data_IF_932647429152
#
_entry.id   IF_932647429152
#
_cell.length_a   1.000
_cell.length_b   1.000
_cell.length_c   1.000
_cell.angle_alpha   90.00
_cell.angle_beta   90.00
_cell.angle_gamma   90.00
#
_symmetry.space_group_name_H-M   'P 1'
#
loop_
_entity.id
_entity.type
_entity.pdbx_description
1 polymer ?
#
# COMPACT_ATOMS: atom_id res chain seq x y z
N UNK A 1 4.12 8.43 -9.61
CA UNK A 1 3.81 6.81 -9.91
C UNK A 1 3.21 6.43 -8.54
N UNK A 2 2.56 5.02 -8.79
CA UNK A 2 2.65 4.21 -7.66
C UNK A 2 2.35 3.02 -8.27
N UNK A 3 2.69 1.44 -7.60
CA UNK A 3 3.13 0.42 -8.17
C UNK A 3 1.73 0.08 -7.32
N UNK A 4 1.06 -1.35 -8.42
CA UNK A 4 0.08 -1.56 -7.72
C UNK A 4 0.43 -3.42 -8.21
N UNK A 5 0.12 -4.19 -7.52
CA UNK A 5 0.12 -6.08 -7.47
C UNK A 5 -1.44 -6.23 -8.13
N UNK A 6 -1.66 -7.55 -9.35
CA UNK A 6 -2.81 -8.34 -9.00
C UNK A 6 -3.26 -8.57 -8.16
N UNK A 7 -4.55 -8.35 -7.68
CA UNK A 7 -5.03 -9.30 -7.15
C UNK A 7 -5.00 -11.15 -7.05
N UNK A 8 -4.72 -11.74 -5.63
CA UNK A 8 -4.70 -13.41 -6.22
C UNK A 8 -5.69 -14.07 -6.09
N UNK A 9 -7.38 -13.26 -5.75
CA UNK A 9 -8.62 -14.08 -5.92
C UNK A 9 -9.36 -13.42 -7.19
N UNK A 10 -9.00 -12.54 -8.03
CA UNK A 10 -8.94 -12.17 -9.20
C UNK A 10 -7.80 -11.39 -10.28
N UNK A 11 -7.32 -11.62 -11.03
CA UNK A 11 -6.05 -11.67 -11.65
C UNK A 11 -6.24 -10.12 -12.29
N UNK A 12 -7.54 -9.55 -13.04
CA UNK A 12 -8.07 -8.77 -13.80
C UNK A 12 -8.15 -7.54 -12.80
N UNK A 13 -7.84 -7.43 -11.36
CA UNK A 13 -8.08 -6.55 -10.65
C UNK A 13 -6.74 -6.08 -10.03
N UNK A 14 -6.79 -4.76 -9.92
CA UNK A 14 -5.38 -4.35 -9.50
C UNK A 14 -5.69 -3.77 -7.73
N UNK A 15 -4.70 -4.39 -6.80
CA UNK A 15 -4.41 -3.51 -5.50
C UNK A 15 -3.48 -3.29 -5.19
N UNK A 16 -3.28 -2.07 -3.99
CA UNK A 16 -1.78 -2.16 -3.08
C UNK A 16 -1.79 -3.52 -2.40
N UNK A 17 -0.10 -3.65 -2.63
CA UNK A 17 -0.26 -5.10 -1.64
C UNK A 17 0.19 -4.92 -0.13
N UNK A 18 -0.15 -5.56 0.24
CA UNK A 18 -0.70 -5.29 1.97
C UNK A 18 -1.24 -6.72 2.55
N UNK A 19 -1.09 -7.17 3.40
CA UNK A 19 -1.82 -7.91 4.02
C UNK A 19 -1.43 -8.04 5.78
N UNK A 20 -1.81 -9.37 6.55
CA UNK A 20 -2.28 -9.37 8.04
C UNK A 20 -0.57 -9.13 8.78
N UNK A 21 -1.10 -8.45 9.51
CA UNK A 21 0.60 -8.65 10.88
C UNK A 21 0.55 -9.66 11.33
N UNK A 22 1.96 -10.13 11.53
CA UNK A 22 2.12 -11.19 12.30
C UNK A 22 2.08 -11.10 13.72
N UNK A 23 1.98 -11.97 14.86
CA UNK A 23 1.82 -11.92 16.19
C UNK A 23 3.54 -11.08 16.06
N UNK A 24 2.94 -9.98 17.16
CA UNK A 24 4.86 -8.69 17.12
C UNK A 24 5.47 -8.67 16.22
N UNK A 25 4.63 -8.12 15.29
CA UNK A 25 5.00 -7.84 14.16
C UNK A 25 4.54 -5.77 14.39
N UNK A 26 5.37 -5.44 14.18
CA UNK A 26 5.26 -3.91 14.13
C UNK A 26 4.61 -3.49 12.69
N UNK A 27 3.51 -2.42 12.54
CA UNK A 27 3.17 -1.82 11.10
C UNK A 27 3.66 -1.86 10.08
N UNK A 28 5.14 -1.07 10.56
CA UNK A 28 6.04 -0.67 9.59
C UNK A 28 6.41 -2.17 8.90
N UNK A 29 7.22 -2.81 10.04
CA UNK A 29 7.51 -4.45 9.39
C UNK A 29 7.46 -5.35 8.42
N UNK A 30 5.80 -5.15 9.08
CA UNK A 30 4.45 -6.22 8.25
C UNK A 30 4.41 -5.10 6.69
N UNK A 31 4.47 -3.93 7.04
CA UNK A 31 4.13 -3.11 5.47
C UNK A 31 5.62 -3.50 4.44
N UNK A 32 7.34 -3.55 4.90
CA UNK A 32 7.90 -3.86 4.03
C UNK A 32 7.97 -5.42 3.48
N UNK A 33 7.28 -6.23 4.66
CA UNK A 33 7.57 -7.68 4.29
C UNK A 33 6.51 -7.81 3.50
N UNK A 34 5.32 -7.35 3.37
CA UNK A 34 4.32 -7.63 2.43
C UNK A 34 4.77 -7.02 0.95
N UNK A 35 5.41 -6.03 0.98
CA UNK A 35 5.82 -5.05 -0.12
C UNK A 35 6.84 -6.34 -1.01
N UNK A 36 7.67 -6.85 0.17
CA UNK A 36 8.70 -7.64 -0.53
C UNK A 36 8.38 -8.88 -1.06
N UNK A 37 7.19 -9.74 -0.44
CA UNK A 37 6.31 -10.77 -0.63
C UNK A 37 5.23 -10.67 -2.09
N UNK A 38 4.86 -9.21 -2.25
CA UNK A 38 3.71 -9.66 -3.01
C UNK A 38 4.11 -8.46 -4.32
N UNK A 39 5.40 -7.94 -4.14
CA UNK A 39 5.78 -6.67 -5.05
C UNK A 39 7.44 -7.16 -5.46
N UNK A 40 8.06 -7.61 -4.75
CA UNK A 40 8.76 -8.41 -4.80
C UNK A 40 10.00 -6.70 -5.05
N UNK A 41 9.45 -5.71 -4.53
CA UNK A 41 10.46 -4.13 -4.21
C UNK A 41 10.98 -4.15 -2.94
N UNK A 42 12.13 -3.35 -2.79
CA UNK A 42 12.33 -3.01 -1.35
C UNK A 42 13.01 -1.26 -1.45
N UNK A 43 12.66 -0.92 -0.32
CA UNK A 43 12.78 0.68 -0.32
C UNK A 43 13.00 1.42 1.01
N UNK A 44 13.12 2.30 1.10
CA UNK A 44 12.86 3.01 2.63
C UNK A 44 11.68 3.33 2.73
N UNK A 45 10.74 2.51 3.89
CA UNK A 45 9.80 2.79 4.31
C UNK A 45 9.65 4.28 4.69
N UNK A 46 8.86 5.33 4.84
CA UNK A 46 8.56 6.73 5.19
C UNK A 46 7.41 7.01 5.87
N UNK A 47 6.77 8.23 6.07
CA UNK A 47 5.76 8.17 6.99
C UNK A 47 4.71 7.10 7.09
N UNK A 48 3.85 6.76 7.87
CA UNK A 48 2.40 6.85 7.89
C UNK A 48 1.54 7.59 7.23
N UNK A 49 1.06 7.06 5.87
CA UNK A 49 0.24 8.24 5.49
C UNK A 49 -1.59 8.22 6.18
N UNK A 50 -1.95 6.41 6.56
CA UNK A 50 -2.94 6.86 7.29
C UNK A 50 -3.55 5.75 8.19
N UNK A 51 -4.55 5.42 9.21
CA UNK A 51 -4.56 4.28 9.65
C UNK A 51 -6.60 4.23 8.80
N UNK A 52 -6.70 3.04 8.28
CA UNK A 52 -8.12 2.96 7.24
C UNK A 52 -8.64 1.58 7.60
N UNK A 53 -10.15 1.88 8.09
CA UNK A 53 -10.81 1.17 9.00
C UNK A 53 -11.50 0.27 7.66
N UNK A 54 -11.82 -0.79 6.85
CA UNK A 54 -12.25 -1.55 5.99
C UNK A 54 -13.35 -2.34 6.66
N UNK A 55 -14.74 -2.03 6.52
CA UNK A 55 -15.45 -2.00 7.15
C UNK A 55 -16.15 -2.26 8.49
N UNK A 56 -17.03 -1.02 8.72
CA UNK A 56 -17.61 -1.19 10.10
C UNK A 56 -18.03 -2.14 11.13
N UNK A 57 -18.24 -3.25 10.64
CA UNK A 57 -18.71 -4.30 10.88
C UNK A 57 -17.30 -5.63 11.33
N UNK A 58 -15.78 -5.51 10.39
CA UNK A 58 -14.71 -6.03 10.82
C UNK A 58 -13.90 -4.98 11.49
N UNK A 59 -13.57 -4.87 12.75
CA UNK A 59 -12.08 -4.21 12.97
C UNK A 59 -11.02 -4.58 13.23
N UNK A 60 -10.97 -4.06 11.65
CA UNK A 60 -9.61 -4.40 11.20
C UNK A 60 -9.58 -3.04 10.45
N UNK A 61 -8.12 -2.53 11.09
CA UNK A 61 -7.27 -1.54 10.58
C UNK A 61 -6.21 -2.10 9.76
N UNK A 62 -5.73 -0.99 8.99
CA UNK A 62 -5.06 -0.75 8.16
C UNK A 62 -3.74 -0.01 8.26
N UNK A 63 -2.79 0.04 8.27
CA UNK A 63 -2.16 1.22 8.36
C UNK A 63 -1.01 1.22 7.37
N UNK A 64 -1.62 2.62 6.86
CA UNK A 64 -0.77 2.47 5.59
C UNK A 64 0.55 3.46 5.42
N UNK A 65 1.65 3.04 4.60
CA UNK A 65 2.55 3.81 4.60
C UNK A 65 3.28 4.38 3.43
N UNK A 66 3.95 5.01 3.50
CA UNK A 66 4.55 5.74 2.27
C UNK A 66 6.55 4.72 2.08
N UNK A 67 6.22 4.22 0.75
CA UNK A 67 7.30 3.61 0.90
C UNK A 67 8.53 4.32 -0.21
N UNK A 68 9.38 4.59 -0.47
CA UNK A 68 10.49 4.83 -1.50
C UNK A 68 11.24 4.05 -2.25
N UNK A 69 10.99 3.34 -3.15
CA UNK A 69 11.47 1.96 -3.94
C UNK A 69 12.66 2.29 -4.20
N UNK A 70 13.68 1.66 -3.62
CA UNK A 70 14.89 1.68 -4.26
C UNK A 70 15.98 0.29 -4.79
N UNK A 71 15.00 -0.70 -4.97
CA UNK A 71 14.85 -1.92 -5.20
C UNK A 71 13.91 -2.55 -6.06
N UNK A 72 14.07 -3.29 -6.84
CA UNK A 72 13.25 -3.71 -7.54
C UNK A 72 13.89 -5.06 -8.09
N UNK A 73 13.28 -6.30 -7.67
CA UNK A 73 13.61 -7.87 -7.80
C UNK A 73 12.47 -8.49 -8.95
N UNK A 74 13.42 -8.95 -10.05
CA UNK A 74 12.88 -9.54 -11.36
C UNK A 74 11.75 -10.53 -10.62
N UNK A 75 12.18 -11.46 -10.34
CA UNK A 75 11.63 -12.89 -9.44
C UNK A 75 11.31 -12.51 -8.07
N UNK A 76 10.27 -12.74 -7.40
CA UNK A 76 9.73 -12.55 -6.07
C UNK A 76 8.92 -13.85 -6.08
N UNK A 77 8.55 -14.02 -4.78
CA UNK A 77 7.57 -15.11 -3.93
C UNK A 77 6.77 -15.09 -4.46
N UNK A 78 4.94 -14.21 -4.68
CA UNK A 78 4.23 -14.38 -4.93
C UNK A 78 4.19 -14.41 -6.83
N UNK A 79 4.92 -13.81 -7.13
CA UNK A 79 5.21 -14.00 -8.91
C UNK A 79 5.36 -15.46 -8.96
N UNK A 80 6.50 -15.88 -8.36
CA UNK A 80 7.17 -17.92 -8.94
C UNK A 80 5.77 -18.84 -8.48
N UNK A 81 4.91 -18.29 -6.76
CA UNK A 81 4.33 -19.16 -6.18
C UNK A 81 2.98 -19.04 -7.06
N UNK A 82 2.29 -17.57 -7.40
CA UNK A 82 0.64 -17.48 -7.79
C UNK A 82 0.57 -16.53 -9.42
N UNK A 83 2.24 -16.19 -9.73
CA UNK A 83 1.68 -15.79 -11.15
C UNK A 83 1.08 -14.06 -11.01
N UNK A 84 1.60 -13.98 -9.42
CA UNK A 84 1.68 -12.17 -9.31
C UNK A 84 1.45 -11.17 -10.60
N UNK A 85 1.26 -10.37 -11.21
CA UNK A 85 1.29 -9.05 -11.61
C UNK A 85 1.69 -7.93 -11.05
N UNK A 86 2.59 -6.87 -11.34
CA UNK A 86 3.36 -5.60 -10.93
C UNK A 86 3.31 -4.79 -11.70
N UNK A 87 2.61 -3.87 -11.90
CA UNK A 87 3.20 -2.27 -13.13
C UNK A 87 2.55 -0.63 -11.74
N UNK A 88 3.66 -0.18 -12.73
CA UNK A 88 3.40 1.51 -12.10
C UNK A 88 2.43 1.83 -12.80
N UNK A 89 1.53 2.75 -11.93
CA UNK A 89 0.37 3.27 -12.32
C UNK A 89 0.89 5.20 -12.14
N UNK A 90 -0.08 6.09 -12.89
CA UNK A 90 0.16 7.33 -13.03
C UNK A 90 -1.19 7.33 -11.01
N UNK A 91 -1.23 8.15 -10.43
CA UNK A 91 -1.98 8.12 -9.09
C UNK A 91 -2.94 8.26 -9.91
N UNK A 92 -3.79 9.01 -10.90
CA UNK A 92 -4.94 9.33 -11.16
C UNK A 92 -5.53 8.53 -12.19
N UNK A 93 -4.66 7.09 -12.49
CA UNK A 93 -5.15 5.82 -12.98
C UNK A 93 -5.09 4.83 -12.02
N UNK A 94 -4.34 4.72 -11.08
CA UNK A 94 -4.23 4.13 -10.18
C UNK A 94 -5.99 4.14 -9.33
N UNK A 95 -6.38 5.50 -8.80
CA UNK A 95 -7.39 5.46 -8.63
C UNK A 95 -8.22 5.31 -9.29
N UNK A 96 -8.84 5.45 -10.48
CA UNK A 96 -9.74 4.87 -11.23
C UNK A 96 -9.62 3.46 -11.21
N UNK A 97 -8.76 2.81 -11.68
CA UNK A 97 -8.66 1.15 -11.59
C UNK A 97 -9.08 0.75 -10.11
N UNK A 98 -9.02 1.32 -9.00
CA UNK A 98 -8.91 0.97 -7.59
C UNK A 98 -10.41 0.87 -7.12
N UNK A 99 -11.14 2.18 -7.24
CA UNK A 99 -12.25 2.56 -7.45
C UNK A 99 -13.57 1.66 -7.66
N UNK A 100 -13.21 0.94 -8.72
CA UNK A 100 -14.30 -0.50 -9.10
C UNK A 100 -14.36 -1.51 -8.34
N UNK A 101 -13.64 -1.54 -7.56
CA UNK A 101 -13.26 -3.01 -6.79
C UNK A 101 -12.93 -2.53 -5.34
N UNK A 102 -12.11 -1.69 -5.02
CA UNK A 102 -11.46 -1.36 -3.94
C UNK A 102 -11.22 -0.10 -3.74
N UNK A 103 -12.74 0.68 -3.02
CA UNK A 103 -12.74 2.16 -3.41
C UNK A 103 -11.86 2.48 -2.05
N UNK A 104 -12.04 1.94 -0.79
CA UNK A 104 -11.05 2.06 0.17
C UNK A 104 -9.36 2.23 -0.02
N UNK A 105 -8.90 1.32 -0.95
CA UNK A 105 -7.91 1.65 -1.46
C UNK A 105 -7.51 3.02 -2.47
N UNK A 106 -8.55 3.19 -3.06
CA UNK A 106 -8.64 4.97 -3.82
C UNK A 106 -8.51 5.82 -3.02
N UNK A 107 -9.09 5.86 -1.26
CA UNK A 107 -8.98 7.11 -0.21
C UNK A 107 -7.60 6.71 -0.12
N UNK A 108 -7.01 5.85 -0.05
CA UNK A 108 -5.06 5.89 0.37
C UNK A 108 -4.54 7.03 -0.86
N UNK A 109 -4.87 6.83 -1.94
CA UNK A 109 -4.58 8.05 -2.88
C UNK A 109 -4.83 9.28 -3.20
N UNK A 110 -6.07 9.44 -2.23
CA UNK A 110 -6.65 11.24 -2.43
C UNK A 110 -6.13 11.31 -0.79
N UNK A 111 -6.13 10.83 0.04
CA UNK A 111 -5.24 11.20 1.33
C UNK A 111 -3.78 11.40 0.81
N UNK A 112 -3.37 10.54 -0.09
CA UNK A 112 -1.33 11.43 -0.30
C UNK A 112 -1.77 12.45 -1.09
N UNK A 113 -2.51 13.15 -2.25
CA UNK A 113 -2.99 13.89 -2.83
C UNK A 113 -2.82 15.15 -1.58
N UNK A 114 -3.83 15.35 -0.83
CA UNK A 114 -4.19 16.03 -0.12
C UNK A 114 -3.36 16.80 0.85
N UNK A 115 -2.28 15.34 1.59
CA UNK A 115 -0.77 16.08 2.31
C UNK A 115 0.30 16.39 1.12
N UNK A 116 -0.21 16.42 -0.24
CA UNK A 116 1.10 17.26 -1.22
C UNK A 116 0.19 18.20 -1.29
N UNK A 117 -0.96 19.00 -0.92
CA UNK A 117 -0.92 20.69 -1.58
C UNK A 117 0.00 21.54 -0.98
N UNK A 118 0.41 22.59 -1.27
CA UNK A 118 1.21 23.41 -0.65
C UNK A 118 0.51 24.54 -0.21
N UNK A 119 0.88 24.53 1.36
CA UNK A 119 0.37 25.37 2.59
C UNK A 119 0.87 26.30 2.20
N UNK A 120 0.24 27.92 1.40
CA UNK A 120 0.76 28.86 1.22
C UNK A 120 1.46 29.34 2.90
N UNK A 121 2.27 29.62 3.12
CA UNK A 121 2.95 30.11 4.48
C UNK A 121 4.56 29.65 4.56
N UNK A 122 5.54 30.33 4.11
CA UNK A 122 7.12 30.58 4.52
C UNK A 122 7.48 29.67 5.46
N UNK A 123 7.61 28.07 5.29
CA UNK A 123 9.21 28.17 6.05
C UNK A 123 9.71 26.55 5.04
N UNK A 124 11.32 26.59 4.73
CA UNK A 124 12.09 25.29 4.16
C UNK A 124 11.28 23.85 3.88
N UNK A 125 11.35 24.04 2.63
CA UNK A 125 10.84 22.79 1.75
C UNK A 125 11.27 21.94 2.11
N UNK A 126 11.47 20.20 1.99
CA UNK A 126 12.31 19.18 1.50
C UNK A 126 11.27 18.78 0.08
N UNK A 127 12.20 19.19 -0.83
CA UNK A 127 11.51 18.96 -2.21
C UNK A 127 11.11 17.75 -1.91
N UNK A 128 9.51 17.34 -3.00
CA UNK A 128 9.52 16.20 -3.39
C UNK A 128 10.78 15.45 -3.51
N UNK A 129 11.41 14.28 -3.34
CA UNK A 129 12.44 13.44 -3.70
C UNK A 129 12.02 13.08 -5.55
N UNK A 130 13.01 13.37 -6.08
CA UNK A 130 13.07 13.49 -7.73
C UNK A 130 12.46 11.77 -7.82
N UNK A 131 11.61 11.73 -8.98
CA UNK A 131 11.34 10.43 -9.44
C UNK A 131 11.38 8.82 -8.93
N UNK A 132 11.66 9.03 -7.97
CA UNK A 132 11.43 7.53 -6.84
C UNK A 132 10.33 7.46 -6.13
N UNK A 133 9.92 6.50 -7.21
CA UNK A 133 8.47 6.20 -7.42
C UNK A 133 7.97 5.78 -5.83
N UNK A 134 6.63 6.50 -5.45
CA UNK A 134 6.21 6.28 -4.61
C UNK A 134 4.93 5.17 -4.10
N UNK A 135 5.52 4.09 -3.06
CA UNK A 135 4.34 3.11 -3.15
C UNK A 135 3.73 2.96 -1.94
N UNK A 136 2.44 2.77 -2.06
CA UNK A 136 1.61 2.98 -0.65
C UNK A 136 1.27 1.17 -0.35
N UNK A 137 1.33 1.23 0.85
CA UNK A 137 1.63 -0.57 1.61
C UNK A 137 0.83 -0.52 2.32
N UNK A 138 -0.10 -1.48 2.78
CA UNK A 138 -1.06 -1.69 4.02
C UNK A 138 -0.47 -2.98 4.91
N UNK A 139 -1.18 -3.35 6.21
CA UNK A 139 -0.47 -3.54 7.42
C UNK A 139 -1.99 -4.29 8.18
N UNK A 140 -2.93 -4.64 8.36
CA UNK A 140 -3.89 -4.89 8.67
C UNK A 140 -3.72 -5.87 10.07
N UNK A 141 -4.48 -4.98 11.08
CA UNK A 141 -4.50 -5.65 12.31
C UNK A 141 -5.05 -6.96 12.64
N UNK A 142 -4.41 -7.99 13.24
CA UNK A 142 -5.13 -9.11 13.39
C UNK A 142 -6.87 -9.27 13.91
N UNK A 143 -7.61 -9.89 12.86
CA UNK A 143 -8.79 -10.01 13.24
C UNK A 143 -9.03 -10.84 14.60
N UNK A 144 -9.39 -10.12 15.54
CA UNK A 144 -10.12 -11.00 16.98
C UNK A 144 -10.77 -12.37 16.53
N UNK A 145 -10.28 -13.80 16.88
CA UNK A 145 -11.10 -14.62 16.18
C UNK A 145 -12.42 -14.76 16.74
N UNK A 146 -13.26 -14.73 15.89
CA UNK A 146 -14.73 -14.65 16.41
C UNK A 146 -14.84 -15.39 17.39
N UNK A 147 -15.75 -15.45 18.46
CA UNK A 147 -15.67 -15.91 19.31
C UNK A 147 -17.06 -16.86 19.14
N UNK A 148 -16.82 -18.27 18.83
CA UNK A 148 -17.53 -18.85 17.92
C UNK A 148 -18.85 -19.05 18.84
N UNK A 149 -19.83 -18.76 18.28
CA UNK A 149 -21.14 -18.54 18.97
C UNK A 149 -21.59 -20.13 19.82
#
# INVERSE_FOLDING_TARGET
>A
QVLLVSSSRYPDQWIFPGGGMEPEEEPGGAAEREVYEEAGVRGKLGRLLGIFEQNQDRKHRTYVYVLTVTEILEDWEDSVNIGRKREWFKVEDAIKVLQCHKPVHAEYLEKLKLGCSPTNGNSTVPSLPDNNALFVTAAQSPGLPSSVR
#
